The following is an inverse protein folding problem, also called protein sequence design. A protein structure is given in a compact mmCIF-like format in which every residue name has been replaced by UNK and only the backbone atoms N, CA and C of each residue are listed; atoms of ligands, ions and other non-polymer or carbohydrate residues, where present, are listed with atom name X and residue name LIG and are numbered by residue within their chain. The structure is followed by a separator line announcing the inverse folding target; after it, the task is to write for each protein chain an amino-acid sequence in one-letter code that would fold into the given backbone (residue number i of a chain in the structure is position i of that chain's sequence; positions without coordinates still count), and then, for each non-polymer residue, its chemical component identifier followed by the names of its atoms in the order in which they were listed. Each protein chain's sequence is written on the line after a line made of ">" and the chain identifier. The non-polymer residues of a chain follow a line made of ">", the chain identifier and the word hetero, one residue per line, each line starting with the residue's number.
data_IF_906512777843
#
_entry.id   IF_906512777843
#
_cell.length_a   1.000
_cell.length_b   1.000
_cell.length_c   1.000
_cell.angle_alpha   90.00
_cell.angle_beta   90.00
_cell.angle_gamma   90.00
#
_symmetry.space_group_name_H-M   'P 1'
#
loop_
_entity.id
_entity.type
_entity.pdbx_description
1 polymer ?
#
# COMPACT_ATOMS: atom_id res chain seq x y z
N UNK A 1 -11.07 10.08 48.09
CA UNK A 1 -11.16 11.79 48.60
C UNK A 1 -12.91 11.97 48.30
N UNK A 2 -13.63 12.37 48.81
CA UNK A 2 -15.04 12.67 48.33
C UNK A 2 -15.39 14.15 48.95
N UNK A 3 -16.25 14.86 48.08
CA UNK A 3 -16.38 16.11 47.84
C UNK A 3 -17.93 16.36 48.26
N UNK A 4 -18.28 16.79 49.39
CA UNK A 4 -20.06 17.37 49.78
C UNK A 4 -20.33 15.38 49.15
N UNK A 5 -20.31 14.41 50.01
CA UNK A 5 -20.22 13.20 49.14
C UNK A 5 -20.13 12.28 47.93
N UNK A 6 -19.74 13.49 47.27
CA UNK A 6 -19.75 12.66 45.63
C UNK A 6 -18.21 12.37 45.57
N UNK A 7 -17.88 11.36 45.05
CA UNK A 7 -16.57 11.31 44.00
C UNK A 7 -16.60 12.36 43.40
N UNK A 8 -14.83 12.62 43.24
CA UNK A 8 -14.22 14.24 42.92
C UNK A 8 -14.75 14.21 41.52
N UNK A 9 -14.13 12.72 40.75
CA UNK A 9 -14.75 12.65 39.43
C UNK A 9 -15.54 11.54 39.12
N UNK A 10 -16.77 12.15 38.34
CA UNK A 10 -17.48 10.80 38.18
C UNK A 10 -17.56 10.91 36.41
N UNK A 11 -16.68 9.37 36.24
CA UNK A 11 -17.06 8.87 34.98
C UNK A 11 -18.24 8.84 34.10
N UNK A 12 -18.47 9.43 33.04
CA UNK A 12 -19.80 8.82 32.61
C UNK A 12 -19.46 7.71 31.86
N UNK A 13 -20.43 7.18 31.54
CA UNK A 13 -20.44 5.67 31.12
C UNK A 13 -20.38 5.49 29.78
N UNK A 14 -20.07 4.56 29.29
CA UNK A 14 -19.22 3.74 28.08
C UNK A 14 -20.65 4.05 27.02
N UNK A 15 -20.27 4.69 26.19
CA UNK A 15 -21.97 4.78 24.65
C UNK A 15 -20.66 4.21 23.66
N UNK A 16 -21.55 3.81 22.72
CA UNK A 16 -20.98 3.11 21.68
C UNK A 16 -21.28 3.65 20.64
N UNK A 17 -21.10 4.17 19.39
CA UNK A 17 -22.32 4.56 18.04
C UNK A 17 -21.59 4.15 16.64
N UNK A 18 -22.25 3.45 16.08
CA UNK A 18 -21.97 2.73 14.64
C UNK A 18 -22.02 3.81 13.79
N UNK A 19 -20.95 4.64 13.00
CA UNK A 19 -21.31 5.13 11.76
C UNK A 19 -20.97 4.33 10.68
N UNK A 20 -21.46 4.48 9.73
CA UNK A 20 -21.72 3.82 8.75
C UNK A 20 -20.86 4.74 7.26
N UNK A 21 -20.23 4.42 6.71
CA UNK A 21 -19.11 4.51 5.56
C UNK A 21 -19.45 3.66 4.65
N UNK A 22 -19.25 4.74 3.55
CA UNK A 22 -19.70 4.93 2.36
C UNK A 22 -18.49 4.34 1.15
N UNK A 23 -17.97 3.66 0.69
CA UNK A 23 -17.06 3.60 0.02
C UNK A 23 -17.20 4.27 -1.57
N UNK A 24 -15.41 4.75 -1.82
CA UNK A 24 -15.56 5.52 -2.92
C UNK A 24 -15.98 4.91 -4.07
N UNK A 25 -16.13 5.49 -5.41
CA UNK A 25 -16.39 4.61 -6.38
C UNK A 25 -15.17 3.79 -7.22
N UNK A 26 -13.79 3.47 -6.58
CA UNK A 26 -12.97 2.95 -7.55
C UNK A 26 -12.78 1.69 -6.14
N UNK A 27 -12.58 1.93 -4.82
CA UNK A 27 -12.69 0.98 -3.64
C UNK A 27 -13.92 0.00 -4.26
N UNK A 28 -15.67 0.78 -4.55
CA UNK A 28 -16.51 -0.15 -4.65
C UNK A 28 -16.35 -1.17 -5.03
N UNK A 29 -15.41 -1.01 -7.04
CA UNK A 29 -15.25 -1.77 -7.80
C UNK A 29 -14.63 -2.88 -7.14
N UNK A 30 -13.63 -2.61 -6.67
CA UNK A 30 -12.66 -3.38 -6.42
C UNK A 30 -13.10 -4.74 -5.08
N UNK A 31 -13.93 -3.73 -4.33
CA UNK A 31 -14.56 -4.46 -3.46
C UNK A 31 -15.78 -5.54 -4.14
N UNK A 32 -16.64 -5.23 -4.89
CA UNK A 32 -17.61 -6.07 -5.40
C UNK A 32 -17.30 -6.90 -6.71
N UNK A 33 -15.90 -6.47 -7.09
CA UNK A 33 -15.06 -7.65 -8.13
C UNK A 33 -14.83 -8.71 -6.89
N UNK A 34 -14.21 -8.65 -6.07
CA UNK A 34 -13.62 -9.63 -5.20
C UNK A 34 -14.88 -10.65 -4.63
N UNK A 35 -15.52 -9.86 -4.18
CA UNK A 35 -17.12 -10.40 -3.39
C UNK A 35 -17.84 -11.27 -4.67
N UNK A 36 -17.76 -10.91 -5.81
CA UNK A 36 -18.49 -11.86 -7.19
C UNK A 36 -17.41 -13.35 -7.01
N UNK A 37 -15.71 -12.68 -7.22
CA UNK A 37 -15.37 -14.28 -7.13
C UNK A 37 -15.17 -14.79 -6.33
N UNK A 38 -15.47 -14.25 -4.86
CA UNK A 38 -15.72 -15.48 -3.61
C UNK A 38 -16.80 -16.05 -3.61
N UNK A 39 -18.15 -15.32 -4.32
CA UNK A 39 -19.16 -16.23 -4.47
C UNK A 39 -19.41 -16.96 -5.28
N UNK A 40 -18.93 -17.24 -6.08
CA UNK A 40 -18.58 -17.73 -7.29
C UNK A 40 -17.43 -19.11 -7.34
N UNK A 41 -16.57 -18.88 -6.28
CA UNK A 41 -15.57 -19.92 -5.65
C UNK A 41 -16.55 -20.83 -4.92
N UNK A 42 -17.30 -19.84 -3.67
CA UNK A 42 -17.92 -20.57 -2.89
C UNK A 42 -19.00 -21.29 -3.42
N UNK A 43 -19.82 -21.02 -4.39
CA UNK A 43 -20.66 -22.06 -5.08
C UNK A 43 -20.50 -23.41 -5.69
N UNK A 44 -18.84 -22.93 -6.35
CA UNK A 44 -18.37 -24.11 -7.04
C UNK A 44 -18.12 -25.07 -5.88
N UNK A 45 -17.58 -24.83 -5.01
CA UNK A 45 -17.12 -25.48 -3.33
C UNK A 45 -18.81 -26.67 -3.13
N UNK A 46 -19.67 -25.71 -3.21
CA UNK A 46 -21.05 -26.51 -2.65
C UNK A 46 -21.52 -27.08 -3.97
N UNK A 47 -20.84 -27.26 -4.94
CA UNK A 47 -21.65 -28.06 -5.68
C UNK A 47 -21.07 -29.52 -6.18
N UNK A 48 -19.52 -29.26 -5.62
CA UNK A 48 -18.39 -30.71 -5.48
C UNK A 48 -19.23 -31.44 -4.75
N UNK A 49 -19.46 -32.61 -5.06
CA UNK A 49 -20.23 -33.20 -4.02
C UNK A 49 -18.83 -34.16 -2.97
N UNK A 50 -17.80 -34.16 -3.16
CA UNK A 50 -16.94 -34.05 -2.15
C UNK A 50 -16.40 -33.10 -1.08
N UNK A 51 -17.20 -33.60 0.07
CA UNK A 51 -16.93 -32.73 1.25
C UNK A 51 -15.39 -31.33 0.94
N UNK A 52 -15.81 -30.83 0.12
CA UNK A 52 -14.25 -30.04 -0.05
C UNK A 52 -15.02 -28.32 0.78
N UNK A 53 -15.37 -27.81 1.52
CA UNK A 53 -16.08 -27.39 2.02
C UNK A 53 -15.04 -27.37 3.20
N UNK A 54 -15.00 -28.15 4.12
CA UNK A 54 -13.90 -28.34 5.05
C UNK A 54 -12.77 -28.16 4.75
N UNK A 55 -12.07 -28.84 3.69
CA UNK A 55 -10.67 -28.83 3.25
C UNK A 55 -10.40 -27.12 2.68
N UNK A 56 -11.55 -26.58 2.37
CA UNK A 56 -10.90 -25.14 1.46
C UNK A 56 -11.29 -24.06 2.64
N UNK A 57 -11.74 -24.48 3.98
CA UNK A 57 -11.91 -23.51 4.82
C UNK A 57 -11.08 -22.44 5.12
N UNK A 58 -10.09 -23.11 5.28
CA UNK A 58 -8.45 -21.92 5.17
C UNK A 58 -8.99 -20.74 4.13
N UNK A 59 -8.98 -21.64 3.11
CA UNK A 59 -8.66 -20.58 1.81
C UNK A 59 -10.36 -19.54 1.53
N UNK A 60 -11.31 -19.91 2.21
CA UNK A 60 -12.36 -19.27 2.19
C UNK A 60 -12.39 -18.05 3.45
N UNK A 61 -11.77 -18.33 4.80
CA UNK A 61 -11.50 -17.35 5.53
C UNK A 61 -9.87 -16.61 4.85
N UNK A 62 -9.23 -17.22 4.05
CA UNK A 62 -8.41 -16.16 3.23
C UNK A 62 -9.08 -15.39 2.61
N UNK A 63 -10.14 -15.52 1.95
CA UNK A 63 -11.05 -15.06 0.83
C UNK A 63 -11.39 -13.84 2.05
N UNK A 64 -12.28 -14.47 3.05
CA UNK A 64 -13.29 -13.35 3.57
C UNK A 64 -12.02 -12.38 4.44
N UNK A 65 -10.76 -12.30 4.39
CA UNK A 65 -10.45 -11.80 5.18
C UNK A 65 -9.74 -10.29 4.22
N UNK A 66 -9.45 -10.73 2.87
CA UNK A 66 -8.62 -10.05 2.00
C UNK A 66 -10.60 -9.18 1.61
N UNK A 67 -11.27 -9.62 1.84
CA UNK A 67 -12.54 -8.62 1.44
C UNK A 67 -12.73 -8.06 2.93
N UNK A 68 -12.56 -7.90 3.93
CA UNK A 68 -12.14 -7.21 4.71
C UNK A 68 -10.93 -6.00 4.87
N UNK A 69 -10.06 -6.31 4.52
CA UNK A 69 -9.04 -5.74 3.91
C UNK A 69 -9.24 -4.39 3.02
N UNK A 70 -9.85 -4.85 2.32
CA UNK A 70 -10.29 -3.64 1.35
C UNK A 70 -11.59 -2.86 1.98
N UNK A 71 -12.32 -3.39 2.70
CA UNK A 71 -13.11 -2.50 3.62
C UNK A 71 -12.35 -1.22 4.57
N UNK A 72 -11.01 -1.51 5.04
CA UNK A 72 -10.17 -0.66 5.57
C UNK A 72 -9.52 0.28 4.23
N UNK A 73 -8.35 -0.78 3.75
CA UNK A 73 -7.67 0.27 2.57
C UNK A 73 -7.46 -1.05 1.79
N UNK A 74 -7.21 -0.13 0.41
CA UNK A 74 -6.96 -0.58 -1.11
C UNK A 74 -5.28 -1.38 -0.85
N UNK A 75 -4.60 -0.84 -0.48
CA UNK A 75 -3.32 -0.80 -0.38
C UNK A 75 -2.88 -2.20 0.04
N UNK A 76 -3.69 -2.53 1.23
CA UNK A 76 -3.49 -3.97 2.26
C UNK A 76 -3.57 -4.79 1.13
N UNK A 77 -4.49 -5.35 0.65
CA UNK A 77 -4.65 -5.89 -0.58
C UNK A 77 -3.54 -6.53 -1.64
N UNK A 78 -3.06 -4.89 -1.99
CA UNK A 78 -1.87 -5.17 -3.14
C UNK A 78 -0.60 -5.47 -2.57
N UNK A 79 -0.48 -5.12 -1.41
CA UNK A 79 1.11 -5.25 -1.12
C UNK A 79 1.21 -7.00 -0.73
N UNK A 80 0.25 -7.62 -0.38
CA UNK A 80 0.21 -9.27 0.04
C UNK A 80 0.31 -9.73 -1.17
N UNK A 81 -0.39 -9.47 -2.86
CA UNK A 81 0.04 -9.88 -4.07
C UNK A 81 1.33 -9.58 -4.02
N UNK A 82 2.07 -8.60 -4.05
CA UNK A 82 3.32 -7.83 -4.26
C UNK A 82 4.50 -8.75 -3.18
N UNK A 83 4.50 -9.13 -2.32
CA UNK A 83 5.29 -10.11 -0.93
C UNK A 83 5.73 -12.08 -1.98
N UNK A 84 4.42 -11.91 -2.94
CA UNK A 84 4.70 -13.16 -3.41
C UNK A 84 5.54 -13.19 -4.45
N UNK A 85 5.84 -11.81 -4.87
CA UNK A 85 6.49 -11.60 -6.11
C UNK A 85 7.95 -10.93 -6.28
N UNK A 86 8.51 -10.63 -4.67
CA UNK A 86 9.61 -9.72 -4.47
C UNK A 86 10.77 -10.46 -3.64
N UNK A 87 11.20 -10.90 -5.26
CA UNK A 87 12.85 -11.66 -5.20
C UNK A 87 13.75 -10.84 -5.81
N UNK A 88 13.56 -9.73 -5.63
CA UNK A 88 14.35 -8.56 -6.46
C UNK A 88 14.77 -7.36 -5.07
N UNK A 89 16.33 -7.04 -4.94
CA UNK A 89 16.34 -6.00 -4.39
C UNK A 89 17.74 -5.66 -4.05
N UNK A 90 19.21 -6.67 -4.44
CA UNK A 90 20.46 -6.38 -3.59
C UNK A 90 21.57 -6.03 -4.77
N UNK A 91 21.43 -6.79 -5.92
CA UNK A 91 21.98 -6.48 -6.87
C UNK A 91 21.89 -5.04 -7.58
N UNK A 92 20.65 -4.84 -8.12
CA UNK A 92 20.36 -3.20 -8.26
C UNK A 92 21.03 -2.25 -7.53
N UNK A 93 20.42 -2.35 -6.21
CA UNK A 93 21.05 -0.97 -5.50
C UNK A 93 22.52 -0.92 -5.36
N UNK A 94 23.20 -1.85 -5.45
CA UNK A 94 24.91 -2.34 -4.89
C UNK A 94 25.40 -1.44 -6.75
N UNK A 95 24.54 -1.64 -7.78
CA UNK A 95 25.53 -1.18 -8.80
C UNK A 95 24.77 0.30 -9.20
N UNK A 96 24.14 0.53 -8.89
CA UNK A 96 23.36 2.15 -8.20
C UNK A 96 24.01 3.18 -7.56
N UNK A 97 24.58 2.32 -6.21
CA UNK A 97 26.00 3.21 -5.46
C UNK A 97 27.21 4.01 -6.34
N UNK A 98 27.43 2.39 -7.03
CA UNK A 98 28.80 2.88 -7.48
C UNK A 98 29.03 4.05 -8.86
N UNK A 99 27.60 3.99 -9.41
CA UNK A 99 27.75 4.76 -10.59
C UNK A 99 27.36 6.23 -10.10
N UNK A 100 27.42 6.26 -8.43
CA UNK A 100 26.84 7.77 -7.99
C UNK A 100 28.20 8.39 -7.59
N UNK A 101 29.03 7.68 -7.15
CA UNK A 101 30.72 7.63 -6.62
C UNK A 101 31.55 8.17 -8.10
N UNK A 102 31.63 7.31 -9.16
CA UNK A 102 32.10 7.50 -10.70
C UNK A 102 31.74 9.06 -11.44
N UNK A 103 30.16 9.27 -10.99
CA UNK A 103 29.81 10.89 -11.68
C UNK A 103 29.53 11.78 -10.85
N UNK A 104 30.54 12.74 -10.40
CA UNK A 104 30.72 13.53 -9.31
C UNK A 104 29.69 14.86 -9.36
N UNK A 105 28.99 14.93 -10.32
CA UNK A 105 28.09 15.90 -11.22
C UNK A 105 27.14 15.40 -11.72
N UNK A 106 26.06 16.91 -11.33
CA UNK A 106 24.56 16.75 -11.85
C UNK A 106 24.49 17.11 -12.81
N UNK A 107 23.88 16.40 -13.60
CA UNK A 107 23.29 16.30 -15.19
C UNK A 107 22.27 17.52 -16.00
N UNK A 108 21.96 18.25 -14.96
CA UNK A 108 20.96 19.46 -15.25
C UNK A 108 21.49 20.93 -15.20
N UNK A 109 22.70 21.07 -14.37
CA UNK A 109 23.69 21.79 -14.24
C UNK A 109 25.01 21.82 -14.13
N UNK A 110 25.68 20.82 -14.31
CA UNK A 110 26.95 20.42 -14.07
C UNK A 110 27.48 20.49 -12.80
N UNK A 111 26.68 20.59 -12.03
CA UNK A 111 27.26 21.51 -10.85
C UNK A 111 27.59 20.20 -9.84
N UNK A 112 28.84 20.02 -8.62
CA UNK A 112 29.14 18.85 -7.84
C UNK A 112 27.97 18.17 -7.09
N UNK A 113 27.52 17.19 -7.38
CA UNK A 113 26.78 16.50 -5.94
C UNK A 113 26.90 16.67 -4.74
N UNK A 114 25.89 17.23 -4.20
CA UNK A 114 25.96 17.35 -2.58
C UNK A 114 24.73 16.37 -2.19
N UNK A 115 24.15 16.16 -2.97
CA UNK A 115 22.63 15.32 -2.38
C UNK A 115 22.18 14.72 -3.72
N UNK A 116 22.86 13.17 -4.23
CA UNK A 116 22.78 12.54 -5.42
C UNK A 116 21.68 12.13 -5.33
N UNK A 117 20.88 12.12 -6.38
CA UNK A 117 19.19 11.48 -5.86
C UNK A 117 19.26 10.83 -7.53
N UNK A 118 19.10 9.53 -7.81
CA UNK A 118 18.33 8.96 -9.24
C UNK A 118 17.44 8.67 -9.28
N UNK A 119 17.08 8.90 -10.66
CA UNK A 119 16.06 8.82 -11.07
C UNK A 119 15.63 6.92 -11.54
N UNK A 120 14.17 6.68 -12.43
CA UNK A 120 14.39 5.57 -12.42
C UNK A 120 14.92 5.12 -13.39
N UNK A 121 15.42 5.82 -14.39
CA UNK A 121 15.80 5.37 -15.91
C UNK A 121 17.30 5.80 -15.50
N UNK A 122 18.27 5.78 -14.13
CA UNK A 122 19.80 5.87 -14.12
C UNK A 122 20.04 7.15 -13.62
N UNK A 123 19.96 8.35 -14.48
CA UNK A 123 20.47 9.56 -14.43
C UNK A 123 20.15 10.28 -13.45
N UNK A 124 21.57 11.08 -12.50
CA UNK A 124 22.04 11.44 -11.62
C UNK A 124 21.57 13.02 -11.68
N UNK A 125 20.99 13.24 -9.98
CA UNK A 125 20.74 14.73 -10.60
C UNK A 125 20.61 15.12 -8.82
N UNK A 126 21.39 16.46 -8.51
CA UNK A 126 21.43 17.00 -7.30
C UNK A 126 19.20 16.87 -6.76
N UNK A 127 19.02 16.86 -5.25
CA UNK A 127 17.81 16.99 -4.99
C UNK A 127 17.22 18.13 -5.24
N UNK A 128 17.93 19.23 -5.15
CA UNK A 128 17.07 20.42 -5.62
C UNK A 128 16.79 20.57 -7.37
N UNK A 129 17.94 20.23 -7.99
CA UNK A 129 17.56 19.99 -9.19
C UNK A 129 16.56 19.65 -9.61
N UNK A 130 16.53 18.49 -9.68
CA UNK A 130 15.06 17.52 -9.67
C UNK A 130 14.01 18.19 -9.28
N UNK A 131 13.96 18.57 -8.08
CA UNK A 131 12.77 19.31 -7.46
C UNK A 131 12.10 20.48 -8.06
N UNK A 132 12.81 21.08 -9.18
CA UNK A 132 12.06 22.30 -9.50
C UNK A 132 11.59 21.98 -11.23
N UNK A 133 11.88 20.54 -11.34
CA UNK A 133 11.45 20.01 -12.41
C UNK A 133 9.37 19.46 -12.90
N UNK A 134 9.35 18.78 -11.14
CA UNK A 134 8.15 18.87 -11.02
C UNK A 134 6.72 19.59 -10.14
N UNK A 135 7.88 20.68 -10.88
CA UNK A 135 6.08 21.75 -10.30
C UNK A 135 5.30 21.97 -11.22
N UNK A 136 4.45 21.22 -12.56
CA UNK A 136 3.59 21.29 -13.11
C UNK A 136 3.34 19.67 -13.52
N UNK A 137 4.07 18.92 -14.35
CA UNK A 137 4.04 17.95 -14.69
C UNK A 137 4.42 16.61 -14.61
N UNK A 138 3.93 15.31 -14.74
CA UNK A 138 4.35 14.05 -14.41
C UNK A 138 5.54 14.11 -14.67
N UNK A 139 6.85 13.21 -13.50
CA UNK A 139 8.10 13.24 -14.04
C UNK A 139 8.49 12.33 -15.15
N UNK A 140 9.27 13.01 -15.73
CA UNK A 140 10.22 13.21 -16.88
C UNK A 140 11.37 13.40 -16.46
N UNK A 141 12.07 12.39 -17.15
CA UNK A 141 13.76 13.26 -16.74
C UNK A 141 13.98 14.10 -17.73
N UNK A 142 14.05 15.04 -17.25
CA UNK A 142 15.02 15.83 -18.70
C UNK A 142 16.30 15.66 -19.55
N UNK A 143 16.67 14.90 -19.41
CA UNK A 143 17.94 13.84 -20.19
C UNK A 143 17.03 13.16 -20.83
N UNK A 144 16.11 12.37 -20.96
CA UNK A 144 15.47 11.65 -22.13
C UNK A 144 14.08 11.91 -21.64
#
# INVERSE_FOLDING_TARGET
>A
MKFNEHPIVCLPPINFYTYKIKFKMDEKKIYDKMKSNIKKQFRSWKKSRNSDLKYNYITFLKMLLRLQQICNHTELYKRQINDADSNMNNEKLAALKISVSNNKSCYMFSKLLTTPTITPCKHIFDKDCIKVSFEDEPFSCLIC
#
